data_IF_362611273500
#
_entry.id   IF_362611273500
#
_cell.length_a   1.000
_cell.length_b   1.000
_cell.length_c   1.000
_cell.angle_alpha   90.00
_cell.angle_beta   90.00
_cell.angle_gamma   90.00
#
_symmetry.space_group_name_H-M   'P 1'
#
loop_
_entity.id
_entity.type
_entity.pdbx_description
1 polymer ?
#
# COMPACT_ATOMS: atom_id res chain seq x y z
N UNK A 1 11.92 0.49 -7.67
CA UNK A 1 10.66 1.46 -7.44
C UNK A 1 10.53 1.87 -8.90
N UNK A 2 10.25 1.39 -9.73
CA UNK A 2 10.15 2.17 -10.86
C UNK A 2 9.19 3.16 -11.20
N UNK A 3 9.45 4.27 -10.43
CA UNK A 3 7.83 5.68 -10.61
C UNK A 3 7.55 5.60 -12.35
N UNK A 4 6.52 5.17 -12.37
CA UNK A 4 5.76 5.70 -14.22
C UNK A 4 5.80 6.89 -14.01
N UNK A 5 6.85 7.82 -14.64
CA UNK A 5 6.39 9.18 -14.79
C UNK A 5 5.32 9.49 -15.84
N UNK A 6 5.34 8.58 -17.03
CA UNK A 6 4.03 8.43 -17.69
C UNK A 6 2.49 8.80 -17.44
N UNK A 7 2.57 7.91 -16.21
CA UNK A 7 1.46 7.41 -15.40
C UNK A 7 0.85 8.99 -14.62
N UNK A 8 2.31 9.39 -14.16
CA UNK A 8 1.70 10.58 -13.07
C UNK A 8 1.40 12.03 -13.77
N UNK A 9 2.13 12.14 -14.77
CA UNK A 9 1.96 12.81 -16.16
C UNK A 9 0.72 12.62 -16.99
N UNK A 10 0.33 11.70 -16.93
CA UNK A 10 -1.24 11.07 -17.49
C UNK A 10 -2.21 11.86 -16.45
N UNK A 11 -2.06 11.32 -15.17
CA UNK A 11 -2.63 12.00 -14.04
C UNK A 11 -2.89 13.27 -13.68
N UNK A 12 -1.49 13.99 -13.95
CA UNK A 12 -1.61 15.70 -13.95
C UNK A 12 -2.42 16.16 -14.35
N UNK A 13 -2.36 15.71 -15.97
CA UNK A 13 -2.87 16.53 -17.54
C UNK A 13 -4.37 16.06 -16.96
N UNK A 14 -5.12 14.91 -16.58
CA UNK A 14 -6.46 14.58 -16.40
C UNK A 14 -7.08 15.75 -15.18
N UNK A 15 -6.34 15.75 -14.29
CA UNK A 15 -6.92 16.99 -13.28
C UNK A 15 -6.71 18.39 -13.82
N UNK A 16 -5.64 18.66 -14.55
CA UNK A 16 -5.90 20.24 -15.04
C UNK A 16 -6.38 19.94 -16.16
N UNK A 17 -7.05 19.13 -16.84
CA UNK A 17 -8.32 18.93 -17.82
C UNK A 17 -9.56 19.37 -17.29
N UNK A 18 -9.96 18.34 -15.68
CA UNK A 18 -10.89 18.87 -15.27
C UNK A 18 -10.90 20.06 -14.54
N UNK A 19 -9.78 20.27 -14.02
CA UNK A 19 -9.97 22.16 -13.47
C UNK A 19 -10.16 23.08 -14.87
N UNK A 20 -9.63 23.05 -15.51
CA UNK A 20 -10.26 23.66 -17.11
C UNK A 20 -11.90 23.73 -16.81
N UNK A 21 -12.15 22.26 -17.20
CA UNK A 21 -13.78 22.40 -17.20
C UNK A 21 -14.46 23.01 -16.24
N UNK A 22 -14.11 22.28 -15.26
CA UNK A 22 -14.45 23.21 -13.95
C UNK A 22 -14.59 24.71 -14.04
N UNK A 23 -14.03 25.48 -14.56
CA UNK A 23 -14.04 27.15 -14.91
C UNK A 23 -14.55 27.27 -15.68
N UNK A 24 -15.04 26.26 -16.83
CA UNK A 24 -15.43 26.72 -18.06
C UNK A 24 -16.78 26.34 -17.70
N UNK A 25 -17.74 25.87 -16.63
CA UNK A 25 -18.84 25.38 -15.94
C UNK A 25 -18.68 26.63 -15.05
N UNK A 26 -18.08 26.80 -14.63
CA UNK A 26 -18.00 28.24 -13.42
C UNK A 26 -18.50 29.20 -14.27
N UNK A 27 -18.15 29.83 -15.32
CA UNK A 27 -18.43 30.94 -16.40
C UNK A 27 -19.44 30.62 -17.39
N UNK A 28 -20.06 29.37 -17.44
CA UNK A 28 -21.28 29.08 -18.11
C UNK A 28 -22.65 29.54 -17.17
N UNK A 29 -22.38 28.99 -15.73
CA UNK A 29 -23.17 28.75 -14.90
C UNK A 29 -23.54 30.60 -14.40
N UNK A 30 -22.36 31.31 -14.47
CA UNK A 30 -22.41 32.67 -14.13
C UNK A 30 -22.89 33.56 -14.72
N UNK A 31 -22.75 33.02 -16.43
CA UNK A 31 -23.28 33.34 -17.50
C UNK A 31 -24.90 33.52 -17.95
N UNK A 32 -25.30 32.24 -17.35
CA UNK A 32 -26.20 31.32 -17.37
C UNK A 32 -27.49 32.25 -15.90
N UNK A 33 -26.94 32.67 -14.96
CA UNK A 33 -27.65 33.79 -13.86
C UNK A 33 -27.74 34.83 -14.26
N UNK A 34 -26.79 35.40 -14.82
CA UNK A 34 -26.57 37.06 -15.68
C UNK A 34 -27.91 37.11 -16.85
N UNK A 35 -27.81 35.80 -17.83
CA UNK A 35 -29.40 36.12 -18.75
C UNK A 35 -30.20 35.92 -18.38
N UNK A 36 -30.38 35.46 -16.52
CA UNK A 36 -31.94 35.26 -16.47
C UNK A 36 -32.43 36.85 -16.02
N UNK A 37 -32.94 37.30 -16.31
CA UNK A 37 -34.12 38.63 -16.46
C UNK A 37 -34.60 38.91 -15.65
N UNK A 38 -35.67 38.05 -15.08
CA UNK A 38 -36.53 37.81 -13.90
C UNK A 38 -36.01 37.53 -12.65
N UNK A 39 -34.51 36.93 -12.44
CA UNK A 39 -33.64 37.25 -11.08
C UNK A 39 -33.59 38.42 -10.34
N UNK A 40 -34.21 39.22 -9.36
CA UNK A 40 -33.93 39.94 -8.15
C UNK A 40 -31.98 40.38 -8.48
N UNK A 41 -31.01 41.36 -8.27
CA UNK A 41 -30.55 41.53 -8.47
C UNK A 41 -29.54 40.76 -6.85
N UNK A 42 -29.99 40.66 -5.76
CA UNK A 42 -29.40 39.96 -4.70
C UNK A 42 -29.91 38.64 -4.72
N UNK A 43 -30.72 38.29 -5.77
CA UNK A 43 -30.88 36.16 -5.69
C UNK A 43 -29.74 36.52 -6.66
N UNK A 44 -28.95 37.24 -7.75
CA UNK A 44 -28.04 37.01 -8.72
C UNK A 44 -26.75 37.18 -7.65
N UNK A 45 -26.46 38.03 -6.62
CA UNK A 45 -25.67 38.04 -5.59
C UNK A 45 -25.25 36.63 -4.71
N UNK A 46 -26.46 36.34 -4.26
CA UNK A 46 -26.25 35.12 -3.53
C UNK A 46 -25.89 34.08 -4.23
N UNK A 47 -26.30 33.89 -5.41
CA UNK A 47 -25.97 32.66 -6.07
C UNK A 47 -24.51 32.92 -6.83
N UNK A 48 -23.77 33.83 -7.05
CA UNK A 48 -22.84 34.17 -7.11
C UNK A 48 -21.61 33.64 -6.11
N UNK A 49 -21.84 34.05 -4.71
CA UNK A 49 -21.78 33.77 -3.90
C UNK A 49 -21.61 32.35 -3.26
N UNK A 50 -22.58 31.66 -4.08
CA UNK A 50 -22.36 30.43 -3.58
C UNK A 50 -21.82 29.60 -4.92
N UNK A 51 -21.85 29.99 -6.03
CA UNK A 51 -21.07 29.25 -7.12
C UNK A 51 -19.25 29.41 -7.01
N UNK A 52 -19.51 30.50 -6.53
CA UNK A 52 -17.79 31.34 -5.84
C UNK A 52 -17.29 30.49 -4.79
N UNK A 53 -18.43 29.98 -3.79
CA UNK A 53 -18.09 29.48 -2.50
C UNK A 53 -17.93 27.61 -2.51
N UNK A 54 -18.47 27.35 -3.96
CA UNK A 54 -18.85 25.75 -4.02
C UNK A 54 -16.96 25.37 -4.42
N UNK A 55 -16.23 26.13 -5.06
CA UNK A 55 -14.93 25.62 -5.18
C UNK A 55 -14.07 24.85 -4.12
N UNK A 56 -14.61 25.53 -3.01
CA UNK A 56 -14.52 25.40 -1.22
C UNK A 56 -14.91 24.15 -1.18
N UNK A 57 -16.08 23.63 -1.75
CA UNK A 57 -16.52 21.91 -1.72
C UNK A 57 -15.56 21.48 -1.87
N UNK A 58 -14.61 21.26 -2.66
CA UNK A 58 -13.86 20.34 -3.33
C UNK A 58 -12.64 20.61 -2.56
N UNK A 59 -12.31 21.40 -1.90
CA UNK A 59 -10.87 21.67 -0.75
C UNK A 59 -11.52 20.83 0.57
N UNK A 60 -12.91 21.14 1.07
CA UNK A 60 -13.44 20.78 2.12
C UNK A 60 -13.40 19.24 1.69
N UNK A 61 -13.86 18.61 0.71
CA UNK A 61 -13.98 17.43 0.31
C UNK A 61 -12.74 16.71 0.45
N UNK A 62 -11.62 16.95 -0.11
CA UNK A 62 -10.09 16.32 0.07
C UNK A 62 -9.45 16.65 1.27
N UNK A 63 -9.72 17.47 2.27
CA UNK A 63 -9.39 17.73 3.29
C UNK A 63 -10.10 16.42 4.01
N UNK A 64 -11.79 15.94 4.36
CA UNK A 64 -12.23 15.24 4.41
C UNK A 64 -12.04 13.58 4.26
N UNK A 65 -11.92 13.53 2.60
CA UNK A 65 -11.08 12.32 1.94
C UNK A 65 -10.40 12.34 2.40
N UNK A 66 -9.41 12.68 2.38
CA UNK A 66 -7.56 12.74 2.20
C UNK A 66 -6.99 12.65 3.93
N UNK A 67 -7.87 13.39 4.79
CA UNK A 67 -7.31 13.16 6.46
C UNK A 67 -7.39 12.26 7.06
N UNK A 68 -8.34 11.12 6.48
CA UNK A 68 -8.00 10.00 7.12
C UNK A 68 -7.00 8.94 6.90
N UNK A 69 -6.39 9.26 5.70
CA UNK A 69 -5.30 8.00 4.98
C UNK A 69 -3.98 8.23 5.55
N UNK A 70 -3.95 9.14 5.84
CA UNK A 70 -2.23 9.14 6.33
C UNK A 70 -2.43 8.45 7.80
N UNK A 71 -2.90 9.29 8.60
CA UNK A 71 -3.05 8.36 9.87
C UNK A 71 -3.32 6.89 9.89
N UNK A 72 -4.04 6.22 9.43
CA UNK A 72 -4.40 5.00 9.22
C UNK A 72 -3.54 4.33 8.56
N UNK A 73 -2.49 4.62 7.57
CA UNK A 73 -1.43 3.93 7.00
C UNK A 73 -0.15 3.52 7.75
N UNK A 74 0.46 4.75 8.95
CA UNK A 74 1.02 4.73 9.55
C UNK A 74 0.69 3.86 10.75
N UNK A 75 -0.59 3.57 11.31
CA UNK A 75 -0.62 2.26 12.37
C UNK A 75 -0.99 1.38 11.64
N UNK A 76 -1.47 1.14 10.41
CA UNK A 76 -1.60 -0.04 9.79
C UNK A 76 0.18 -0.89 9.91
N UNK A 77 0.86 0.19 8.91
CA UNK A 77 2.16 -0.72 8.73
C UNK A 77 2.77 -0.66 10.60
N UNK A 78 2.62 -0.19 11.11
CA UNK A 78 3.36 -0.53 12.44
C UNK A 78 2.72 -1.92 13.04
N UNK A 79 1.10 -2.09 12.92
CA UNK A 79 0.72 -3.06 13.37
C UNK A 79 1.15 -4.57 12.47
N UNK A 80 1.46 -4.19 11.16
CA UNK A 80 1.79 -5.30 9.92
C UNK A 80 3.60 -6.08 10.82
N UNK A 81 4.00 -5.33 10.96
CA UNK A 81 5.62 -5.06 11.47
C UNK A 81 5.58 -5.86 12.51
N UNK A 82 4.56 -5.76 13.89
CA UNK A 82 5.01 -6.22 14.56
C UNK A 82 4.13 -7.52 15.23
N UNK A 83 3.25 -8.11 14.04
CA UNK A 83 2.54 -9.90 13.92
C UNK A 83 3.87 -10.20 12.82
N UNK A 84 4.26 -9.50 11.56
CA UNK A 84 5.02 -10.50 11.12
C UNK A 84 6.64 -11.12 12.04
N UNK A 85 7.18 -9.80 12.99
CA UNK A 85 7.61 -10.14 13.77
C UNK A 85 7.15 -11.46 14.77
N UNK A 86 6.23 -11.45 15.01
CA UNK A 86 5.74 -12.35 16.36
C UNK A 86 5.87 -14.02 15.83
N UNK A 87 5.03 -13.70 13.86
CA UNK A 87 5.16 -14.72 13.29
C UNK A 87 6.38 -15.66 13.34
N UNK A 88 7.20 -14.86 12.80
CA UNK A 88 8.70 -15.12 12.18
C UNK A 88 9.58 -15.89 13.54
N UNK A 89 9.12 -15.02 15.20
CA UNK A 89 9.39 -15.91 15.99
C UNK A 89 8.71 -17.35 16.63
N UNK A 90 7.87 -17.01 16.25
CA UNK A 90 6.60 -18.80 16.17
C UNK A 90 6.97 -19.99 15.41
N UNK A 91 7.15 -19.87 14.26
CA UNK A 91 7.83 -20.28 13.64
C UNK A 91 8.88 -20.72 13.38
N UNK A 92 10.22 -20.28 13.91
CA UNK A 92 11.69 -20.71 14.00
C UNK A 92 11.21 -21.29 15.60
N UNK A 93 10.61 -20.85 16.73
CA UNK A 93 10.41 -21.61 17.97
C UNK A 93 9.21 -23.00 17.64
N UNK A 94 8.29 -23.08 16.36
CA UNK A 94 7.44 -24.30 16.24
C UNK A 94 7.82 -25.31 15.46
N UNK A 95 8.55 -25.05 14.89
CA UNK A 95 9.56 -25.97 13.93
C UNK A 95 10.74 -26.77 14.07
N UNK A 96 10.70 -27.17 15.78
CA UNK A 96 11.40 -28.08 16.01
C UNK A 96 11.05 -29.01 17.44
N UNK A 97 10.61 -30.03 16.97
CA UNK A 97 10.32 -30.71 17.93
C UNK A 97 11.68 -30.68 18.84
N UNK A 98 12.02 -30.50 19.97
CA UNK A 98 13.13 -31.51 20.49
C UNK A 98 13.08 -32.74 20.61
N UNK A 99 14.08 -32.98 19.63
CA UNK A 99 14.68 -34.29 19.12
C UNK A 99 14.41 -34.70 17.55
N UNK A 100 14.58 -33.54 16.86
CA UNK A 100 14.20 -34.17 14.92
C UNK A 100 15.24 -33.83 14.04
N UNK A 101 15.82 -32.84 14.26
CA UNK A 101 16.92 -32.67 13.37
C UNK A 101 17.61 -34.07 13.01
N UNK A 102 18.44 -34.81 14.43
CA UNK A 102 19.65 -35.86 13.96
C UNK A 102 19.24 -36.52 13.15
N UNK A 103 18.30 -37.26 13.32
CA UNK A 103 17.65 -38.74 12.53
C UNK A 103 17.77 -38.48 11.18
N UNK A 104 16.24 -36.98 10.55
CA UNK A 104 16.73 -36.90 9.29
C UNK A 104 18.02 -36.58 8.15
N UNK A 105 18.92 -36.09 9.21
CA UNK A 105 20.36 -35.37 8.95
C UNK A 105 21.25 -36.95 8.70
N UNK A 106 20.81 -37.86 9.99
CA UNK A 106 21.47 -39.21 9.50
C UNK A 106 20.89 -40.38 8.70
N UNK A 107 19.76 -39.93 7.97
CA UNK A 107 19.23 -40.65 6.98
C UNK A 107 20.21 -40.32 5.78
N UNK A 108 19.64 -38.63 5.37
CA UNK A 108 20.32 -38.33 3.93
C UNK A 108 22.05 -38.31 4.21
N UNK A 109 22.84 -38.30 5.07
CA UNK A 109 24.31 -38.93 5.06
C UNK A 109 24.67 -40.22 4.83
N UNK A 110 23.68 -40.90 5.06
CA UNK A 110 23.25 -42.55 4.80
C UNK A 110 23.28 -42.98 3.66
N UNK A 111 22.53 -42.19 2.85
CA UNK A 111 22.02 -42.02 1.56
C UNK A 111 23.22 -41.38 0.88
N UNK A 112 24.02 -40.41 0.93
CA UNK A 112 25.32 -39.97 -0.19
C UNK A 112 26.14 -41.22 0.14
N UNK A 113 26.45 -41.84 1.32
CA UNK A 113 27.23 -42.79 1.42
C UNK A 113 27.11 -43.80 0.62
N UNK A 114 26.08 -44.40 0.30
CA UNK A 114 25.69 -45.11 -0.82
C UNK A 114 25.25 -45.09 -1.78
N UNK A 115 25.69 -44.16 -2.70
CA UNK A 115 25.44 -43.45 -3.56
C UNK A 115 27.46 -43.18 -3.75
N UNK A 116 27.95 -43.54 -3.24
CA UNK A 116 29.96 -43.26 -3.34
C UNK A 116 30.41 -41.96 -3.14
N UNK A 117 29.05 -40.91 -2.48
CA UNK A 117 29.67 -38.94 -2.82
C UNK A 117 30.27 -38.91 -1.39
N UNK A 118 30.44 -40.05 -0.81
CA UNK A 118 30.95 -39.33 0.54
C UNK A 118 31.75 -40.83 1.08
N UNK A 119 33.02 -41.15 1.93
CA UNK A 119 33.74 -42.10 2.22
C UNK A 119 33.17 -42.45 3.53
N UNK A 120 33.63 -43.57 3.91
CA UNK A 120 32.98 -44.16 4.99
C UNK A 120 34.06 -43.05 6.60
N UNK A 121 34.69 -42.18 5.93
CA UNK A 121 35.34 -42.26 7.48
C UNK A 121 34.93 -40.57 7.23
N UNK A 122 34.49 -39.77 6.37
CA UNK A 122 33.71 -38.81 6.46
C UNK A 122 32.11 -38.86 7.04
N UNK A 123 31.46 -40.01 6.43
CA UNK A 123 30.27 -40.41 6.97
C UNK A 123 30.26 -40.40 8.62
N UNK A 124 31.13 -41.22 9.46
CA UNK A 124 31.85 -41.27 10.73
C UNK A 124 31.67 -39.85 11.13
N UNK A 125 32.94 -39.33 10.92
CA UNK A 125 32.79 -37.64 11.44
C UNK A 125 31.76 -37.11 11.23
N UNK A 126 30.85 -37.12 10.12
CA UNK A 126 29.38 -36.48 10.15
C UNK A 126 28.37 -36.72 11.29
N UNK A 127 28.28 -38.17 11.38
CA UNK A 127 27.38 -38.66 12.73
C UNK A 127 27.89 -38.70 13.55
N UNK A 128 29.09 -38.61 13.82
CA UNK A 128 29.49 -38.19 15.41
C UNK A 128 29.41 -36.85 15.46
N UNK A 129 29.69 -35.66 14.84
CA UNK A 129 29.26 -34.23 14.99
C UNK A 129 27.50 -34.38 15.14
N UNK A 130 26.70 -34.68 14.84
CA UNK A 130 25.40 -34.75 14.86
C UNK A 130 24.66 -35.52 15.87
N UNK A 131 25.40 -36.66 16.42
CA UNK A 131 24.94 -37.64 17.68
C UNK A 131 26.14 -36.95 18.92
N UNK A 132 26.52 -36.09 19.07
CA UNK A 132 27.23 -35.13 20.09
C UNK A 132 26.43 -33.84 20.27
#
# INVERSE_FOLDING_TARGET
MDDYPALNVFWSMFWFFIWIMWLFLLFKIITDIFRDHEMSGWGKAGWLIFVILLPFLGVFVYVIARGKGMTQRDVKAAKQNEAAFQDYIRQTAGTEPAGGSGADELAKLADLKARGAITEEEFQQAKTKLLT
#
